data_IF_193325507823
#
_entry.id   IF_193325507823
#
_cell.length_a   1.000
_cell.length_b   1.000
_cell.length_c   1.000
_cell.angle_alpha   90.00
_cell.angle_beta   90.00
_cell.angle_gamma   90.00
#
_symmetry.space_group_name_H-M   'P 1'
#
loop_
_entity.id
_entity.type
_entity.pdbx_description
1 polymer ?
#
# COMPACT_ATOMS: atom_id res chain seq x y z
N UNK A 1 5.81 -32.03 11.26
CA UNK A 1 5.91 -30.65 10.87
C UNK A 1 6.89 -29.81 12.15
N UNK A 2 7.65 -29.45 11.93
CA UNK A 2 8.77 -28.69 12.59
C UNK A 2 8.55 -27.37 13.22
N UNK A 3 8.03 -27.62 14.17
CA UNK A 3 7.78 -26.35 15.34
C UNK A 3 8.24 -24.97 15.17
N UNK A 4 8.26 -24.17 14.52
CA UNK A 4 9.10 -23.27 14.53
C UNK A 4 8.78 -22.03 15.56
N UNK A 5 8.57 -21.68 16.88
CA UNK A 5 8.42 -21.31 17.72
C UNK A 5 8.86 -19.76 17.40
N UNK A 6 9.46 -19.05 16.64
CA UNK A 6 9.90 -17.33 15.91
C UNK A 6 8.67 -17.82 15.64
N UNK A 7 8.19 -18.69 14.20
CA UNK A 7 6.92 -18.11 13.42
C UNK A 7 5.83 -18.16 14.45
N UNK A 8 5.17 -18.13 15.38
CA UNK A 8 4.33 -17.81 16.34
C UNK A 8 4.51 -16.89 16.85
N UNK A 9 6.09 -16.42 17.89
CA UNK A 9 5.92 -15.07 18.71
C UNK A 9 5.48 -14.13 17.55
N UNK A 10 6.32 -13.97 16.27
CA UNK A 10 5.88 -13.23 15.07
C UNK A 10 4.09 -13.11 14.79
N UNK A 11 3.65 -14.42 14.73
CA UNK A 11 2.24 -14.14 14.53
C UNK A 11 1.52 -13.78 15.79
N UNK A 12 1.66 -13.78 17.27
CA UNK A 12 1.42 -13.31 17.99
C UNK A 12 1.62 -12.06 18.44
N UNK A 13 2.89 -11.03 18.08
CA UNK A 13 2.94 -9.79 17.95
C UNK A 13 2.16 -9.18 16.95
N UNK A 14 1.92 -9.69 15.61
CA UNK A 14 1.02 -9.35 14.57
C UNK A 14 -0.08 -8.80 15.04
N UNK A 15 -0.86 -10.46 15.58
CA UNK A 15 -2.40 -9.82 16.28
C UNK A 15 -2.15 -8.84 17.24
N UNK A 16 -1.12 -8.66 18.08
CA UNK A 16 -1.33 -7.41 19.09
C UNK A 16 -1.68 -5.94 18.44
N UNK A 17 -0.37 -6.03 17.39
CA UNK A 17 -0.26 -4.62 16.07
C UNK A 17 -1.38 -4.56 15.87
N UNK A 18 -2.05 -5.77 14.86
CA UNK A 18 -3.82 -5.29 14.43
C UNK A 18 -4.44 -4.60 15.37
N UNK A 19 -4.81 -5.31 16.76
CA UNK A 19 -5.59 -4.81 17.90
C UNK A 19 -5.46 -3.26 18.06
N UNK A 20 -3.89 -3.25 18.51
CA UNK A 20 -3.46 -1.69 18.72
C UNK A 20 -3.86 -0.87 17.62
N UNK A 21 -3.46 -1.28 16.13
CA UNK A 21 -3.86 -0.24 15.06
C UNK A 21 -5.31 -0.35 15.09
N UNK A 22 -5.79 -1.41 15.14
CA UNK A 22 -7.32 -1.04 15.49
C UNK A 22 -8.01 -0.14 16.47
N UNK A 23 -7.79 -0.23 17.28
CA UNK A 23 -8.12 0.07 18.17
C UNK A 23 -7.74 2.38 18.22
N UNK A 24 -6.57 2.30 18.28
CA UNK A 24 -6.63 3.71 17.82
C UNK A 24 -6.99 4.31 16.80
N UNK A 25 -6.38 3.68 15.66
CA UNK A 25 -7.04 3.94 14.08
C UNK A 25 -9.35 4.22 14.71
N UNK A 26 -9.72 3.67 15.25
CA UNK A 26 -11.00 3.87 15.43
C UNK A 26 -11.55 4.73 16.66
N UNK A 27 -10.37 4.59 17.27
CA UNK A 27 -10.87 6.24 18.34
C UNK A 27 -10.51 7.36 17.56
N UNK A 28 -9.30 7.61 16.82
CA UNK A 28 -8.95 8.88 16.06
C UNK A 28 -10.07 8.83 15.30
N UNK A 29 -10.86 8.02 14.41
CA UNK A 29 -11.72 7.90 13.19
C UNK A 29 -11.11 7.89 11.84
N UNK A 30 -9.63 7.64 12.13
CA UNK A 30 -8.82 7.31 10.53
C UNK A 30 -9.06 5.91 10.02
N UNK A 31 -8.85 5.98 8.99
CA UNK A 31 -8.92 4.98 8.09
C UNK A 31 -7.81 4.23 7.89
N UNK A 32 -8.02 2.33 8.75
CA UNK A 32 -6.58 1.61 8.76
C UNK A 32 -6.50 1.22 7.88
N UNK A 33 -7.32 0.69 6.75
CA UNK A 33 -6.85 0.28 5.57
C UNK A 33 -5.95 0.56 4.61
N UNK A 34 -5.38 1.40 4.48
CA UNK A 34 -4.45 2.05 3.40
C UNK A 34 -2.88 1.46 4.07
N UNK A 35 -2.66 1.73 5.49
CA UNK A 35 -1.87 1.01 6.59
C UNK A 35 -1.60 -0.48 6.66
N UNK A 36 -2.70 -1.24 6.50
CA UNK A 36 -2.56 -2.39 6.26
C UNK A 36 -2.18 -3.21 5.05
N UNK A 37 -3.15 -2.61 3.83
CA UNK A 37 -2.63 -3.12 2.84
C UNK A 37 -0.84 -3.11 2.31
N UNK A 38 -0.51 -1.84 2.64
CA UNK A 38 0.94 -1.43 2.44
C UNK A 38 1.42 -2.92 3.77
N UNK A 39 1.15 -2.83 5.07
CA UNK A 39 1.78 -3.90 5.32
C UNK A 39 1.59 -5.33 4.92
N UNK A 40 0.77 -5.77 4.47
CA UNK A 40 0.12 -6.80 3.92
C UNK A 40 1.13 -7.22 2.72
N UNK A 41 1.40 -5.81 1.74
CA UNK A 41 2.55 -6.08 0.83
C UNK A 41 3.62 -6.79 1.53
N UNK A 42 4.45 -6.01 2.34
CA UNK A 42 5.29 -6.30 3.18
C UNK A 42 5.66 -7.64 3.27
N UNK A 43 4.32 -8.17 3.80
CA UNK A 43 4.32 -9.57 4.35
C UNK A 43 4.18 -10.23 2.84
N UNK A 44 3.77 -10.15 1.91
CA UNK A 44 4.26 -10.59 0.41
C UNK A 44 5.86 -10.42 0.17
N UNK A 45 6.53 -9.75 0.55
CA UNK A 45 7.75 -9.47 -0.03
C UNK A 45 8.58 -10.01 1.25
N UNK A 46 8.27 -11.39 1.59
CA UNK A 46 8.92 -11.85 2.77
C UNK A 46 10.09 -11.01 3.92
N UNK A 47 8.79 -10.03 4.07
CA UNK A 47 9.61 -8.75 5.03
C UNK A 47 10.83 -8.13 4.37
N UNK A 48 11.03 -8.31 3.30
CA UNK A 48 12.28 -7.59 2.86
C UNK A 48 12.49 -5.86 3.12
N UNK A 49 13.41 -5.37 4.20
CA UNK A 49 13.08 -4.20 4.43
C UNK A 49 13.91 -3.38 2.83
N UNK A 50 14.44 -3.69 2.33
CA UNK A 50 14.86 -3.15 1.00
C UNK A 50 13.88 -2.83 -0.15
N UNK A 51 12.85 -3.32 -0.07
CA UNK A 51 10.81 -3.82 -0.64
C UNK A 51 10.52 -2.48 0.07
N UNK A 52 10.52 -2.10 1.53
CA UNK A 52 9.65 -0.86 1.90
C UNK A 52 9.50 0.19 1.54
N UNK A 53 10.83 0.91 0.96
CA UNK A 53 10.53 2.24 0.03
C UNK A 53 9.55 1.86 -1.12
N UNK A 54 10.07 0.92 -1.80
CA UNK A 54 8.88 1.00 -3.05
C UNK A 54 8.01 -0.03 -2.96
N UNK A 55 7.14 -0.11 -1.39
CA UNK A 55 5.49 0.05 -1.34
C UNK A 55 5.10 1.11 -0.73
N UNK A 56 5.91 1.54 0.05
CA UNK A 56 4.91 3.17 0.91
C UNK A 56 4.97 4.30 -0.53
N UNK A 57 6.27 4.56 -1.47
CA UNK A 57 6.12 5.13 -2.19
C UNK A 57 5.35 5.08 -3.63
N UNK A 58 5.10 3.42 -4.04
CA UNK A 58 4.05 2.76 -4.67
C UNK A 58 2.73 3.27 -4.18
N UNK A 59 2.49 3.10 -2.69
CA UNK A 59 1.13 3.36 -2.17
C UNK A 59 1.15 4.97 -2.63
N UNK A 60 1.55 6.01 -1.96
CA UNK A 60 1.68 7.25 -2.46
C UNK A 60 1.41 7.39 -3.48
N UNK A 61 2.19 7.07 -4.47
CA UNK A 61 1.75 7.10 -6.30
C UNK A 61 0.54 6.99 -6.55
N UNK A 62 0.12 5.66 -6.10
CA UNK A 62 -0.74 5.13 -6.72
C UNK A 62 -1.97 5.78 -5.92
N UNK A 63 -2.51 6.06 -4.52
CA UNK A 63 -3.43 7.23 -4.48
C UNK A 63 -3.53 8.57 -4.62
N UNK A 64 -1.74 9.06 -5.43
CA UNK A 64 -1.96 10.35 -5.69
C UNK A 64 -2.45 10.25 -7.11
N UNK A 65 -2.23 8.92 -7.96
CA UNK A 65 -3.21 9.12 -9.31
C UNK A 65 -4.42 8.83 -9.03
N UNK A 66 -5.59 8.16 -8.34
CA UNK A 66 -6.81 8.84 -8.01
C UNK A 66 -7.00 9.95 -7.80
N UNK A 67 -6.06 10.76 -6.68
CA UNK A 67 -6.61 12.20 -6.91
C UNK A 67 -6.20 13.34 -7.92
N UNK A 68 -5.56 12.57 -8.70
CA UNK A 68 -5.30 13.34 -10.33
C UNK A 68 -6.55 13.21 -11.07
N UNK A 69 -6.97 11.77 -10.60
CA UNK A 69 -8.08 11.65 -11.66
C UNK A 69 -9.33 12.46 -12.13
N UNK A 70 -9.84 12.98 -11.25
CA UNK A 70 -11.25 14.09 -11.18
C UNK A 70 -10.92 15.24 -12.19
N UNK A 71 -9.16 15.71 -11.78
CA UNK A 71 -8.88 16.91 -13.02
C UNK A 71 -8.73 16.21 -14.33
N UNK A 72 -7.99 15.15 -14.71
CA UNK A 72 -7.58 14.79 -15.57
C UNK A 72 -8.73 14.09 -16.38
N UNK A 73 -9.78 13.61 -15.58
CA UNK A 73 -10.86 13.08 -16.61
C UNK A 73 -11.93 14.32 -16.59
N UNK A 74 -11.87 15.43 -16.03
CA UNK A 74 -12.56 16.65 -16.23
C UNK A 74 -12.49 17.20 -17.52
N UNK A 75 -10.80 17.53 -17.44
CA UNK A 75 -10.19 17.89 -18.67
C UNK A 75 -10.91 17.16 -19.98
N UNK A 76 -10.50 16.06 -20.13
CA UNK A 76 -10.76 14.52 -21.01
C UNK A 76 -12.39 14.82 -21.49
N UNK A 77 -12.83 15.01 -20.77
CA UNK A 77 -14.32 14.90 -20.67
C UNK A 77 -15.05 15.99 -21.49
N UNK A 78 -14.50 17.16 -21.49
CA UNK A 78 -14.91 18.25 -22.28
C UNK A 78 -14.61 18.25 -24.09
N UNK A 79 -13.51 17.12 -24.03
CA UNK A 79 -13.78 16.85 -25.39
C UNK A 79 -14.03 15.45 -26.10
N UNK A 80 -13.89 14.51 -25.12
CA UNK A 80 -14.36 13.23 -25.83
C UNK A 80 -15.68 12.61 -24.94
N UNK A 81 -16.25 13.35 -23.92
CA UNK A 81 -17.43 13.15 -22.86
C UNK A 81 -16.85 12.21 -21.62
N UNK A 82 -17.73 12.29 -20.46
CA UNK A 82 -17.10 11.82 -19.10
C UNK A 82 -16.84 10.42 -19.24
N UNK A 83 -17.41 9.40 -19.56
CA UNK A 83 -17.25 7.88 -19.84
C UNK A 83 -15.93 7.87 -20.87
N UNK A 84 -15.59 8.24 -21.86
CA UNK A 84 -14.39 8.27 -22.23
C UNK A 84 -13.47 8.61 -21.99
N UNK A 85 -13.69 10.08 -21.24
CA UNK A 85 -12.54 10.80 -20.51
C UNK A 85 -11.65 10.08 -19.41
N UNK A 86 -13.10 9.28 -18.42
CA UNK A 86 -12.77 8.31 -17.66
C UNK A 86 -11.75 6.64 -17.96
N UNK A 87 -12.53 6.17 -19.28
CA UNK A 87 -11.33 5.11 -20.23
C UNK A 87 -10.39 5.51 -20.39
N UNK A 88 -9.80 6.52 -21.35
CA UNK A 88 -8.95 7.20 -21.35
C UNK A 88 -7.48 7.03 -20.28
N UNK A 89 -8.39 7.84 -19.41
CA UNK A 89 -7.27 8.17 -18.06
C UNK A 89 -6.45 6.80 -17.21
N UNK A 90 -7.87 5.66 -16.98
CA UNK A 90 -7.93 4.41 -16.79
C UNK A 90 -6.33 3.98 -17.52
N UNK A 91 -6.94 3.62 -18.86
CA UNK A 91 -5.79 3.41 -19.82
C UNK A 91 -4.90 3.69 -20.16
N UNK A 92 -4.61 5.38 -19.81
CA UNK A 92 -3.19 6.21 -19.36
C UNK A 92 -2.39 5.92 -18.31
N UNK A 93 -3.07 5.54 -17.26
CA UNK A 93 -2.60 5.49 -15.92
C UNK A 93 -2.25 4.23 -16.15
N UNK A 94 -2.79 3.07 -16.18
CA UNK A 94 -2.18 1.40 -16.29
C UNK A 94 -1.08 1.85 -17.16
N UNK A 95 -0.92 2.10 -18.26
CA UNK A 95 0.26 1.88 -19.42
C UNK A 95 1.01 3.02 -18.87
N UNK A 96 1.15 3.80 -17.86
CA UNK A 96 2.11 4.55 -17.41
C UNK A 96 2.76 3.76 -16.55
N UNK A 97 1.80 3.26 -15.36
CA UNK A 97 2.60 2.72 -14.63
C UNK A 97 3.62 1.32 -15.34
N UNK A 98 2.91 0.56 -15.92
CA UNK A 98 3.28 -0.79 -16.78
C UNK A 98 4.64 -0.42 -17.29
N UNK A 99 4.46 0.64 -18.44
CA UNK A 99 5.52 1.16 -19.85
C UNK A 99 6.36 1.53 -18.96
N UNK A 100 6.45 2.41 -17.91
CA UNK A 100 7.38 3.61 -17.58
C UNK A 100 7.94 2.45 -16.14
N UNK A 101 7.65 1.66 -15.58
CA UNK A 101 7.79 0.83 -14.17
C UNK A 101 9.35 0.28 -14.11
N UNK A 102 9.60 0.32 -15.29
CA UNK A 102 11.46 -0.24 -15.51
C UNK A 102 12.22 1.00 -15.32
N UNK A 103 11.57 2.33 -15.89
CA UNK A 103 12.82 3.41 -16.20
C UNK A 103 12.20 4.19 -13.94
N UNK A 104 11.35 4.12 -13.80
CA UNK A 104 11.11 4.50 -12.38
C UNK A 104 10.63 3.82 -11.41
N UNK A 105 11.10 2.19 -11.15
CA UNK A 105 10.55 0.98 -10.07
C UNK A 105 10.17 2.10 -9.10
N UNK A 106 11.07 2.57 -8.63
CA UNK A 106 10.65 3.35 -7.15
C UNK A 106 9.10 3.62 -6.93
N UNK A 107 8.38 4.43 -8.17
CA UNK A 107 7.40 5.55 -7.98
C UNK A 107 6.57 4.67 -8.83
N UNK A 108 6.98 3.98 -9.80
CA UNK A 108 5.81 2.92 -10.97
C UNK A 108 6.07 1.81 -10.61
N UNK A 109 5.39 0.83 -10.24
CA UNK A 109 5.85 -0.49 -9.89
C UNK A 109 4.61 -1.16 -9.57
N UNK A 110 4.46 -2.34 -9.41
CA UNK A 110 3.16 -3.39 -9.15
C UNK A 110 2.34 -2.36 -7.93
N UNK A 111 2.74 -2.13 -6.82
CA UNK A 111 1.90 -1.70 -5.45
C UNK A 111 1.83 -0.39 -5.87
N UNK A 112 2.13 0.56 -6.80
CA UNK A 112 1.33 1.64 -7.51
C UNK A 112 -0.09 1.43 -7.75
N UNK A 113 -0.29 0.25 -8.98
CA UNK A 113 -1.04 -0.51 -9.21
C UNK A 113 -1.98 -0.98 -8.24
N UNK A 114 -1.45 -1.35 -7.57
CA UNK A 114 -2.52 -2.05 -6.05
C UNK A 114 -3.06 -0.99 -5.53
N UNK A 115 -2.45 0.20 -5.47
CA UNK A 115 -2.99 1.22 -4.69
C UNK A 115 -3.72 1.90 -5.21
N UNK A 116 -3.82 2.07 -6.33
CA UNK A 116 -4.62 3.01 -7.58
C UNK A 116 -5.65 1.95 -7.79
N UNK A 117 -5.69 1.04 -7.32
CA UNK A 117 -7.19 0.07 -7.93
C UNK A 117 -8.10 0.04 -6.71
N UNK A 118 -6.97 -0.22 -5.08
CA UNK A 118 -7.75 -0.47 -4.28
C UNK A 118 -8.34 1.04 -3.81
N UNK A 119 -7.86 2.14 -3.88
CA UNK A 119 -8.37 3.75 -3.64
C UNK A 119 -9.31 3.99 -4.72
N UNK A 120 -9.48 3.18 -6.04
CA UNK A 120 -10.08 3.26 -6.81
C UNK A 120 -11.65 2.77 -6.84
N UNK A 121 -11.26 1.65 -5.93
CA UNK A 121 -12.57 0.93 -5.27
C UNK A 121 -13.18 2.05 -3.97
N UNK A 122 -12.24 2.02 -3.22
CA UNK A 122 -12.36 2.72 -2.20
C UNK A 122 -13.13 3.92 -2.09
N UNK A 123 -12.80 4.79 -3.22
CA UNK A 123 -13.79 5.75 -3.52
C UNK A 123 -15.01 5.58 -3.57
N UNK A 124 -16.05 4.41 -3.55
CA UNK A 124 -17.14 4.28 -3.55
C UNK A 124 -17.77 4.17 -2.51
N UNK A 125 -16.82 4.36 -1.14
CA UNK A 125 -17.67 4.47 0.46
C UNK A 125 -17.98 5.68 0.08
N UNK A 126 -19.00 5.86 1.60
CA UNK A 126 -19.51 7.10 2.44
C UNK A 126 -17.88 8.06 2.73
N UNK A 127 -17.77 9.54 2.43
CA UNK A 127 -17.29 10.28 2.74
C UNK A 127 -15.68 9.97 2.57
N UNK A 128 -15.01 9.42 1.27
CA UNK A 128 -14.00 9.15 0.63
C UNK A 128 -13.15 10.29 1.25
N UNK A 129 -11.66 9.91 1.64
CA UNK A 129 -10.96 11.36 1.97
C UNK A 129 -9.42 10.33 1.64
N UNK A 130 -9.17 11.06 0.20
CA UNK A 130 -7.97 10.21 -0.35
C UNK A 130 -6.71 11.03 -0.13
N UNK A 131 -6.62 11.89 0.54
CA UNK A 131 -5.75 13.11 1.29
C UNK A 131 -5.06 12.09 2.67
N UNK A 132 -6.29 11.75 3.62
CA UNK A 132 -6.00 10.98 4.54
C UNK A 132 -5.48 9.76 4.54
N UNK A 133 -6.26 8.86 3.09
CA UNK A 133 -5.43 7.43 2.96
C UNK A 133 -4.49 7.74 2.60
N UNK A 134 -3.50 8.68 1.90
CA UNK A 134 -2.03 8.86 1.70
C UNK A 134 -1.10 8.76 2.74
N UNK A 135 -1.45 9.90 3.45
CA UNK A 135 -1.19 9.60 4.97
C UNK A 135 -1.22 8.58 5.29
N UNK A 136 -1.66 7.72 5.63
CA UNK A 136 -2.33 6.29 6.27
C UNK A 136 -1.44 5.29 5.47
N UNK A 137 -1.37 5.32 4.40
CA UNK A 137 -0.22 4.57 3.48
C UNK A 137 0.65 4.81 3.40
N UNK A 138 1.54 5.95 3.42
CA UNK A 138 2.70 6.59 3.66
C UNK A 138 3.60 6.64 5.13
N UNK A 139 2.56 7.22 6.27
CA UNK A 139 3.04 7.05 8.16
C UNK A 139 2.47 5.90 8.84
N UNK A 140 1.21 5.11 8.29
CA UNK A 140 0.72 4.25 9.15
C UNK A 140 1.58 2.67 8.67
N UNK A 141 1.39 2.67 7.53
CA UNK A 141 1.94 1.83 6.27
C UNK A 141 3.80 1.60 6.61
N UNK A 142 4.11 2.88 7.00
CA UNK A 142 5.79 2.70 7.65
C UNK A 142 5.74 2.48 8.73
N UNK A 143 5.13 2.95 9.78
CA UNK A 143 5.16 2.54 11.24
C UNK A 143 4.72 1.03 11.42
N UNK A 144 3.77 0.42 10.60
CA UNK A 144 3.61 -1.08 10.90
C UNK A 144 4.91 -2.09 9.99
N UNK A 145 5.17 -1.62 8.97
CA UNK A 145 6.61 -2.17 8.74
C UNK A 145 7.56 -2.02 9.55
N UNK A 146 7.88 -0.82 9.78
CA UNK A 146 8.81 -0.62 10.71
C UNK A 146 9.17 -1.48 11.83
N UNK A 147 7.95 -1.42 13.00
CA UNK A 147 7.47 -2.20 13.79
C UNK A 147 8.16 -3.69 13.78
N UNK A 148 7.14 -4.35 12.42
CA UNK A 148 7.97 -5.57 11.88
C UNK A 148 9.34 -5.87 11.61
N UNK A 149 9.55 -5.20 10.90
CA UNK A 149 11.90 -4.85 10.86
C UNK A 149 12.08 -4.99 12.15
N UNK A 150 11.03 -4.35 13.33
CA UNK A 150 12.43 -3.81 14.32
C UNK A 150 12.23 -5.08 15.36
N UNK A 151 11.04 -5.80 15.26
CA UNK A 151 10.91 -7.18 16.25
C UNK A 151 11.07 -8.42 15.14
N UNK A 152 11.18 -8.24 14.56
CA UNK A 152 12.34 -9.46 13.43
C UNK A 152 13.71 -9.51 13.89
N UNK A 153 14.13 -8.37 13.93
CA UNK A 153 16.05 -8.61 14.36
C UNK A 153 15.69 -8.82 16.17
N UNK A 154 14.87 -8.46 16.46
CA UNK A 154 14.72 -8.59 18.03
C UNK A 154 14.62 -10.13 18.39
N UNK A 155 13.56 -10.96 17.63
CA UNK A 155 13.92 -12.44 17.58
C UNK A 155 14.72 -13.55 16.85
N UNK A 156 15.87 -12.62 15.93
CA UNK A 156 16.33 -13.15 15.14
C UNK A 156 15.56 -13.91 14.11
N UNK A 157 14.42 -13.36 13.63
CA UNK A 157 14.03 -14.32 12.53
C UNK A 157 14.66 -13.52 11.25
N UNK A 158 15.02 -15.30 10.41
CA UNK A 158 15.98 -15.29 8.96
C UNK A 158 15.05 -14.06 8.21
N UNK A 159 15.86 -12.85 8.00
CA UNK A 159 15.31 -11.63 7.01
C UNK A 159 15.73 -12.35 5.92
N UNK A 160 15.19 -12.61 4.95
CA UNK A 160 15.12 -13.01 3.38
C UNK A 160 16.12 -13.85 2.73
N UNK A 161 17.30 -14.07 3.52
CA UNK A 161 18.32 -14.69 2.88
C UNK A 161 18.46 -16.22 3.69
N UNK A 162 18.33 -16.63 4.91
CA UNK A 162 17.74 -18.06 5.54
C UNK A 162 17.13 -18.59 5.11
N UNK A 163 15.95 -18.05 4.14
CA UNK A 163 14.66 -19.16 3.84
C UNK A 163 14.91 -20.28 2.21
N UNK A 164 15.48 -19.93 1.98
CA UNK A 164 16.22 -20.54 0.87
C UNK A 164 17.57 -21.69 0.54
N UNK A 165 17.95 -21.75 1.94
CA UNK A 165 18.90 -23.00 1.91
C UNK A 165 18.14 -24.06 3.49
#
# INVERSE_FOLDING_TARGET
MKFNRRRLILGLYVLALIVITELVTAHLRLPAWPAFVAWVLFFGEHMSPKRAPHILIGAAAGIGLVMLAPIVIGLLAHLSGAEWGRLIYILAAVYAIFAFGEMIPLVLNNYTFMFFTVAGLALAAPNPNPQLWLLMAAAGGGLLIGATIVIGRIIGAPGAAEAVH
#
